data_IF_069654063756
#
_entry.id   IF_069654063756
#
_cell.length_a   1.000
_cell.length_b   1.000
_cell.length_c   1.000
_cell.angle_alpha   90.00
_cell.angle_beta   90.00
_cell.angle_gamma   90.00
#
_symmetry.space_group_name_H-M   'P 1'
#
loop_
_entity.id
_entity.type
_entity.pdbx_description
1 polymer ?
#
# COMPACT_ATOMS: atom_id res chain seq x y z
N UNK A 1 -8.07 -9.12 -26.92
CA UNK A 1 -9.04 -8.85 -25.75
C UNK A 1 -9.69 -7.73 -25.99
N UNK A 2 -10.81 -6.90 -25.99
CA UNK A 2 -11.70 -5.98 -25.71
C UNK A 2 -11.94 -4.94 -24.35
N UNK A 3 -10.83 -3.74 -24.68
CA UNK A 3 -10.74 -3.38 -23.38
C UNK A 3 -12.22 -2.37 -23.40
N UNK A 4 -12.92 -2.55 -22.09
CA UNK A 4 -14.33 -1.36 -21.98
C UNK A 4 -13.96 -0.46 -21.03
N UNK A 5 -12.79 -0.05 -20.23
CA UNK A 5 -12.95 1.05 -19.49
C UNK A 5 -13.25 2.05 -19.77
N UNK A 6 -13.07 2.83 -21.21
CA UNK A 6 -13.53 3.73 -21.53
C UNK A 6 -14.66 4.25 -21.76
N UNK A 7 -15.59 2.70 -22.01
CA UNK A 7 -16.90 2.55 -21.97
C UNK A 7 -17.53 3.16 -20.83
N UNK A 8 -17.22 2.31 -19.70
CA UNK A 8 -17.68 2.44 -18.62
C UNK A 8 -17.45 3.19 -17.77
N UNK A 9 -16.47 4.16 -17.83
CA UNK A 9 -16.21 5.65 -16.93
C UNK A 9 -17.07 6.82 -17.57
N UNK A 10 -17.56 6.57 -19.35
CA UNK A 10 -18.48 7.41 -19.94
C UNK A 10 -19.63 7.16 -19.05
N UNK A 11 -20.20 5.59 -19.27
CA UNK A 11 -21.24 5.32 -18.41
C UNK A 11 -21.65 6.12 -16.65
N UNK A 12 -20.37 5.89 -15.90
CA UNK A 12 -20.42 6.19 -14.80
C UNK A 12 -20.34 7.71 -14.83
N UNK A 13 -19.89 8.79 -15.91
CA UNK A 13 -19.95 10.32 -15.92
C UNK A 13 -21.38 10.49 -15.75
N UNK A 14 -21.86 9.83 -17.13
CA UNK A 14 -22.90 10.58 -17.50
C UNK A 14 -24.40 9.92 -16.48
N UNK A 15 -24.37 9.15 -15.45
CA UNK A 15 -24.94 8.58 -14.28
C UNK A 15 -24.91 9.44 -13.19
N UNK A 16 -23.90 10.09 -13.46
CA UNK A 16 -23.47 11.03 -12.31
C UNK A 16 -22.43 10.82 -11.03
N UNK A 17 -21.74 10.24 -11.48
CA UNK A 17 -20.23 9.74 -10.57
C UNK A 17 -19.67 11.45 -10.89
N UNK A 18 -19.02 11.60 -8.87
CA UNK A 18 -18.15 12.35 -9.29
C UNK A 18 -16.36 12.15 -9.54
N UNK A 19 -16.04 10.71 -9.39
CA UNK A 19 -14.70 10.49 -9.65
C UNK A 19 -14.87 9.09 -10.00
N UNK A 20 -13.71 8.88 -11.05
CA UNK A 20 -13.20 7.24 -11.29
C UNK A 20 -12.36 6.84 -10.84
N UNK A 21 -12.16 5.72 -10.29
CA UNK A 21 -10.88 4.75 -10.16
C UNK A 21 -10.78 3.98 -11.14
N UNK A 22 -9.74 3.52 -11.67
CA UNK A 22 -9.23 3.19 -12.82
C UNK A 22 -7.82 1.97 -12.36
N UNK A 23 -8.23 0.81 -12.43
CA UNK A 23 -7.00 0.17 -11.74
C UNK A 23 -6.85 -0.55 -13.31
N UNK A 24 -5.42 -0.66 -13.64
CA UNK A 24 -4.50 -0.84 -14.97
C UNK A 24 -4.76 -1.98 -15.96
N UNK A 25 -5.41 -3.27 -15.39
CA UNK A 25 -5.82 -4.82 -15.15
C UNK A 25 -7.45 -5.19 -15.47
N UNK A 26 -7.56 -5.57 -16.06
CA UNK A 26 -8.63 -6.66 -16.34
C UNK A 26 -9.03 -7.65 -15.57
N UNK A 27 -10.52 -7.82 -15.44
CA UNK A 27 -11.10 -8.76 -14.19
C UNK A 27 -9.88 -10.13 -14.53
N UNK A 28 -9.66 -10.79 -15.68
CA UNK A 28 -8.99 -11.89 -15.80
C UNK A 28 -7.54 -12.26 -15.72
N UNK A 29 -6.97 -10.93 -15.77
CA UNK A 29 -5.31 -10.93 -15.09
C UNK A 29 -4.86 -10.54 -13.80
N UNK A 30 -6.40 -10.70 -12.96
CA UNK A 30 -6.07 -10.96 -11.38
C UNK A 30 -4.83 -10.11 -11.01
N UNK A 31 -3.92 -10.43 -10.34
CA UNK A 31 -2.53 -9.43 -10.25
C UNK A 31 -1.48 -10.28 -10.86
N UNK A 32 -1.83 -10.81 -12.02
CA UNK A 32 -0.56 -11.54 -12.80
C UNK A 32 -0.14 -10.25 -13.80
N UNK A 33 0.67 -10.19 -14.61
CA UNK A 33 1.55 -9.19 -15.31
C UNK A 33 1.63 -7.49 -14.38
N UNK A 34 2.22 -6.72 -15.13
CA UNK A 34 2.20 -5.75 -14.89
C UNK A 34 1.07 -4.91 -15.08
N UNK A 35 0.30 -3.87 -14.31
CA UNK A 35 -0.79 -2.80 -14.80
C UNK A 35 -0.66 -1.84 -15.69
N UNK A 36 -1.43 -1.88 -16.79
CA UNK A 36 -1.41 -1.66 -18.05
C UNK A 36 -2.09 -0.06 -18.20
N UNK A 37 -1.00 0.86 -18.29
CA UNK A 37 -1.82 2.37 -17.59
C UNK A 37 -1.71 3.32 -18.76
N UNK A 38 -1.51 2.35 -19.95
CA UNK A 38 -2.31 2.94 -21.13
C UNK A 38 -3.96 2.96 -21.12
N UNK A 39 -4.62 1.73 -20.38
CA UNK A 39 -5.97 1.97 -20.09
C UNK A 39 -6.46 3.25 -19.20
N UNK A 40 -5.54 2.94 -18.04
CA UNK A 40 -5.96 4.64 -17.32
C UNK A 40 -5.99 6.03 -17.88
N UNK A 41 -4.64 6.01 -18.88
CA UNK A 41 -4.78 7.23 -20.03
C UNK A 41 -5.85 7.24 -21.10
N UNK A 42 -6.38 6.15 -21.62
CA UNK A 42 -7.24 5.65 -22.05
C UNK A 42 -8.86 6.75 -21.43
N UNK A 43 -8.84 5.80 -20.34
CA UNK A 43 -10.05 6.41 -19.63
C UNK A 43 -9.79 8.09 -19.05
N UNK A 44 -8.76 8.32 -18.84
CA UNK A 44 -9.05 9.91 -18.48
C UNK A 44 -8.98 10.75 -19.78
N UNK A 45 -8.37 10.33 -21.02
CA UNK A 45 -8.57 11.07 -21.92
C UNK A 45 -10.46 10.99 -22.85
N UNK A 46 -10.88 10.40 -21.96
CA UNK A 46 -12.00 10.04 -22.44
C UNK A 46 -13.37 10.69 -21.73
N UNK A 47 -13.26 11.31 -20.42
CA UNK A 47 -14.42 11.44 -19.62
C UNK A 47 -13.61 12.78 -18.99
N UNK A 48 -14.80 14.10 -18.70
CA UNK A 48 -14.07 15.05 -17.96
C UNK A 48 -14.16 15.53 -16.22
N UNK A 49 -14.82 14.26 -15.96
CA UNK A 49 -14.80 13.79 -14.31
C UNK A 49 -13.38 13.24 -13.97
N UNK A 50 -12.99 14.01 -12.33
CA UNK A 50 -11.43 13.34 -12.04
C UNK A 50 -11.54 11.79 -11.80
N UNK A 51 -10.63 11.34 -12.89
CA UNK A 51 -10.12 10.00 -12.90
C UNK A 51 -8.87 9.45 -11.85
N UNK A 52 -8.57 8.81 -11.14
CA UNK A 52 -7.55 8.36 -9.99
C UNK A 52 -6.95 7.12 -10.65
N UNK A 53 -5.84 7.05 -11.03
CA UNK A 53 -4.61 5.83 -11.36
C UNK A 53 -4.45 4.90 -10.16
N UNK A 54 -4.61 3.57 -10.59
CA UNK A 54 -4.42 2.82 -9.37
C UNK A 54 -3.96 1.45 -10.32
N UNK A 55 -2.60 0.75 -9.82
CA UNK A 55 -2.13 -0.20 -10.53
C UNK A 55 -0.66 -0.28 -9.88
N UNK A 56 0.07 -0.65 -9.30
CA UNK A 56 1.81 -1.07 -9.20
C UNK A 56 2.30 -0.32 -9.04
N UNK A 57 1.79 0.94 -8.00
CA UNK A 57 2.67 1.64 -7.33
C UNK A 57 3.25 1.64 -6.03
N UNK A 58 4.20 1.02 -6.05
CA UNK A 58 5.44 0.53 -4.74
C UNK A 58 6.33 1.64 -4.69
N UNK A 59 6.71 2.58 -4.55
CA UNK A 59 7.89 3.66 -4.96
C UNK A 59 7.13 5.02 -4.94
N UNK A 60 7.94 6.40 -4.45
CA UNK A 60 7.83 7.47 -5.23
C UNK A 60 7.60 7.67 -6.64
N UNK A 61 8.76 7.19 -6.99
CA UNK A 61 9.24 7.33 -8.49
C UNK A 61 8.06 6.40 -9.55
N UNK A 62 7.24 5.78 -8.96
CA UNK A 62 6.35 5.21 -9.63
C UNK A 62 4.83 5.64 -9.65
N UNK A 63 4.55 6.94 -8.35
CA UNK A 63 3.91 7.37 -8.84
C UNK A 63 3.53 8.55 -9.26
N UNK A 64 5.11 8.87 -9.75
CA UNK A 64 5.92 10.42 -10.40
C UNK A 64 5.43 9.87 -11.94
N UNK A 65 5.90 8.27 -12.31
CA UNK A 65 5.76 7.77 -13.48
C UNK A 65 4.26 7.82 -13.96
N UNK A 66 3.38 7.01 -13.34
CA UNK A 66 2.09 6.80 -13.42
C UNK A 66 1.42 8.39 -13.62
N UNK A 67 1.69 8.94 -13.07
CA UNK A 67 0.74 10.49 -13.32
C UNK A 67 1.66 11.44 -14.53
N UNK A 68 2.52 10.99 -15.02
CA UNK A 68 3.18 11.27 -16.26
C UNK A 68 2.58 10.43 -17.15
N UNK A 69 2.71 9.45 -17.47
CA UNK A 69 2.12 8.35 -18.33
C UNK A 69 0.74 9.08 -18.52
N UNK A 70 -0.46 8.86 -17.32
CA UNK A 70 -1.37 8.89 -17.89
C UNK A 70 -2.31 10.33 -17.75
N UNK A 71 -1.48 11.60 -16.83
CA UNK A 71 -2.13 12.79 -16.74
C UNK A 71 -3.48 12.48 -15.91
N UNK A 72 -3.39 11.31 -15.30
CA UNK A 72 -4.74 11.40 -13.85
C UNK A 72 -3.80 12.10 -12.63
N UNK A 73 -5.72 12.38 -11.78
CA UNK A 73 -6.08 13.85 -11.16
C UNK A 73 -5.67 13.22 -10.29
N UNK A 74 -5.39 11.82 -9.26
CA UNK A 74 -4.77 11.42 -8.10
C UNK A 74 -4.56 10.33 -8.68
N UNK A 75 -3.58 9.69 -7.76
CA UNK A 75 -3.57 7.98 -7.11
C UNK A 75 -4.00 7.54 -6.55
N UNK A 76 -4.43 6.26 -6.46
CA UNK A 76 -4.90 4.98 -5.41
C UNK A 76 -3.36 3.97 -5.39
N UNK A 77 -3.43 4.06 -3.72
CA UNK A 77 -2.01 2.76 -3.69
C UNK A 77 -2.64 2.09 -2.68
N UNK A 78 -2.58 0.74 -2.93
CA UNK A 78 -2.72 -0.42 -2.52
C UNK A 78 -1.90 -1.17 -1.92
N UNK A 79 -1.20 -2.33 -2.90
CA UNK A 79 -0.20 -3.13 -2.08
C UNK A 79 1.22 -2.58 -1.82
N UNK A 80 1.63 -1.69 -2.13
CA UNK A 80 2.64 -0.60 -1.83
C UNK A 80 2.59 0.10 -0.36
N UNK A 81 1.57 0.11 0.04
CA UNK A 81 1.34 1.00 1.36
C UNK A 81 0.86 -0.05 2.63
N UNK A 82 0.90 -1.81 2.19
CA UNK A 82 1.00 -2.87 3.48
C UNK A 82 2.60 -2.73 3.92
N UNK A 83 2.18 -2.55 5.13
CA UNK A 83 3.51 -2.36 5.97
C UNK A 83 4.46 -1.07 5.81
N UNK A 84 3.95 -0.55 4.94
CA UNK A 84 4.60 0.97 4.41
C UNK A 84 3.52 1.96 4.08
N UNK A 85 3.02 2.48 5.70
CA UNK A 85 2.49 3.80 5.53
C UNK A 85 3.30 4.87 5.41
N UNK A 86 4.57 5.19 5.24
CA UNK A 86 5.36 5.56 4.97
C UNK A 86 5.31 6.18 3.16
N UNK A 87 4.38 5.54 2.65
CA UNK A 87 4.96 5.45 1.00
C UNK A 87 3.77 6.49 0.65
N UNK A 88 2.35 7.03 1.51
CA UNK A 88 2.02 8.75 1.15
C UNK A 88 3.16 9.82 1.43
N UNK A 89 4.02 9.61 2.63
CA UNK A 89 4.55 10.83 2.85
C UNK A 89 5.56 10.92 1.63
N UNK A 90 5.93 10.18 1.50
CA UNK A 90 7.42 9.73 0.61
C UNK A 90 6.72 9.62 -0.83
N UNK A 91 5.77 9.61 -1.27
CA UNK A 91 5.10 10.25 -2.04
C UNK A 91 4.63 11.71 -2.62
N UNK A 92 4.15 12.19 -1.34
CA UNK A 92 4.10 13.77 -1.35
C UNK A 92 5.32 14.77 -1.40
N UNK A 93 6.31 13.77 -0.47
CA UNK A 93 7.66 15.02 -0.65
C UNK A 93 8.12 14.76 -2.02
N UNK A 94 8.23 13.64 -2.36
CA UNK A 94 9.53 13.25 -3.80
C UNK A 94 8.74 14.26 -5.11
N UNK A 95 6.97 14.03 -5.24
CA UNK A 95 6.35 15.18 -6.22
C UNK A 95 6.34 16.71 -6.01
N UNK A 96 6.48 17.06 -4.89
CA UNK A 96 7.04 18.17 -4.33
C UNK A 96 8.32 18.83 -4.61
N UNK A 97 9.55 18.40 -4.28
CA UNK A 97 10.90 18.39 -4.17
C UNK A 97 11.53 18.22 -5.02
N UNK A 98 11.54 17.03 -5.37
CA UNK A 98 12.12 15.49 -6.52
C UNK A 98 12.99 15.26 -5.74
N UNK A 99 13.14 15.01 -4.39
CA UNK A 99 13.97 14.44 -3.04
C UNK A 99 13.40 13.08 -2.86
N UNK A 100 14.15 12.01 -2.57
CA UNK A 100 13.69 11.24 -2.18
C UNK A 100 14.32 10.97 -0.56
N UNK A 101 12.69 11.00 0.29
CA UNK A 101 13.07 10.71 1.56
C UNK A 101 13.40 9.30 2.50
N UNK A 102 14.22 8.66 3.07
CA UNK A 102 14.40 7.81 3.45
C UNK A 102 13.64 6.91 3.81
N UNK A 103 13.98 5.52 3.66
CA UNK A 103 13.16 4.36 3.82
C UNK A 103 13.30 4.47 5.34
N UNK A 104 12.07 4.29 6.20
CA UNK A 104 12.06 4.04 7.26
C UNK A 104 12.77 2.42 8.22
N UNK A 105 13.59 2.98 8.94
CA UNK A 105 14.09 2.08 9.68
C UNK A 105 13.70 0.78 10.61
N UNK A 106 14.48 0.18 10.55
CA UNK A 106 13.96 -1.36 11.16
C UNK A 106 12.87 -0.50 12.70
N UNK A 107 13.79 -0.35 13.25
CA UNK A 107 13.29 0.74 14.76
C UNK A 107 11.46 1.54 14.24
N UNK A 108 12.03 2.36 13.51
CA UNK A 108 10.50 3.15 13.08
C UNK A 108 9.37 2.08 12.05
N UNK A 109 9.48 0.64 11.74
CA UNK A 109 8.55 -0.15 11.24
C UNK A 109 8.28 -0.62 12.59
N UNK A 110 8.93 -0.90 13.21
CA UNK A 110 8.66 -1.68 14.45
C UNK A 110 7.37 -0.85 15.24
N UNK A 111 7.80 0.26 15.60
CA UNK A 111 6.87 1.20 16.53
C UNK A 111 5.63 1.39 15.97
N UNK A 112 5.65 2.07 14.58
CA UNK A 112 4.77 2.07 14.10
C UNK A 112 3.52 0.86 13.76
N UNK A 113 4.23 -0.28 13.59
CA UNK A 113 3.33 -1.47 14.09
C UNK A 113 2.44 -2.47 15.14
N UNK A 114 3.67 -1.33 16.42
CA UNK A 114 3.36 -1.84 17.89
C UNK A 114 1.80 -0.99 17.65
N UNK A 115 2.03 0.11 17.50
CA UNK A 115 1.23 1.35 17.33
C UNK A 115 -0.27 0.83 16.16
N UNK A 116 0.06 0.54 15.70
CA UNK A 116 -0.90 0.07 14.69
C UNK A 116 -1.91 -1.19 15.26
N UNK A 117 -0.89 -2.38 16.31
CA UNK A 117 -1.68 -3.43 17.08
C UNK A 117 -2.38 -2.20 18.02
N UNK A 118 -1.72 -1.54 18.73
CA UNK A 118 -3.10 -0.97 19.93
C UNK A 118 -4.01 -0.53 19.42
N UNK A 119 -3.50 0.63 18.34
CA UNK A 119 -5.31 0.82 17.59
C UNK A 119 -6.58 -0.36 17.13
N UNK A 120 -5.72 -1.26 16.52
CA UNK A 120 -6.42 -2.35 16.28
C UNK A 120 -7.42 -2.78 17.21
N UNK A 121 -6.12 -3.45 18.20
CA UNK A 121 -7.17 -4.25 19.57
C UNK A 121 -7.96 -2.65 20.21
N UNK A 122 -7.69 -1.20 20.47
CA UNK A 122 -8.88 -0.87 21.23
C UNK A 122 -10.07 -0.92 19.75
N UNK A 123 -10.01 -1.05 18.49
CA UNK A 123 -11.16 -1.03 17.91
C UNK A 123 -11.89 -2.14 17.95
N UNK A 124 -11.44 -3.32 17.99
CA UNK A 124 -12.06 -4.94 17.47
C UNK A 124 -11.74 -5.57 18.83
N UNK A 125 -11.09 -5.24 19.98
CA UNK A 125 -10.85 -6.16 21.56
C UNK A 125 -9.44 -6.95 20.61
N UNK A 126 -8.76 -7.68 21.86
CA UNK A 126 -7.93 -7.82 21.87
C UNK A 126 -7.69 -9.31 21.45
N UNK A 127 -8.57 -10.01 21.37
CA UNK A 127 -8.75 -11.45 20.52
C UNK A 127 -9.03 -11.11 19.19
N UNK A 128 -9.20 -10.46 18.52
CA UNK A 128 -9.62 -10.15 17.21
C UNK A 128 -8.66 -9.43 16.46
N UNK A 129 -8.17 -8.43 17.11
CA UNK A 129 -6.96 -7.35 16.96
C UNK A 129 -5.93 -8.32 16.96
N UNK A 130 -5.06 -8.77 17.88
CA UNK A 130 -4.10 -10.10 17.59
C UNK A 130 -3.82 -10.82 16.66
N UNK A 131 -4.90 -11.80 16.13
CA UNK A 131 -5.08 -11.85 14.85
C UNK A 131 -4.89 -11.85 13.65
N UNK A 132 -5.50 -10.47 13.55
CA UNK A 132 -5.04 -9.62 12.28
C UNK A 132 -3.83 -8.93 12.37
N UNK A 133 -3.75 -8.89 13.24
CA UNK A 133 -2.15 -8.15 13.71
C UNK A 133 -1.30 -8.59 13.10
N UNK A 134 -1.37 -10.56 12.94
CA UNK A 134 0.10 -10.84 13.02
C UNK A 134 0.20 -11.25 11.71
N UNK A 135 -1.13 -11.13 10.29
CA UNK A 135 -1.03 -10.22 8.64
C UNK A 135 0.25 -8.92 8.77
N UNK A 136 -0.33 -8.07 9.54
CA UNK A 136 0.13 -6.57 9.51
C UNK A 136 1.49 -6.80 9.83
N UNK A 137 2.33 -7.61 10.59
CA UNK A 137 3.26 -7.60 11.27
C UNK A 137 4.11 -8.20 10.65
N UNK A 138 3.81 -8.80 9.21
CA UNK A 138 4.81 -9.58 8.25
C UNK A 138 4.69 -8.54 7.24
N UNK A 139 3.98 -7.68 7.24
CA UNK A 139 4.15 -6.75 6.28
C UNK A 139 5.35 -6.02 6.49
N UNK A 140 5.26 -5.32 7.63
CA UNK A 140 6.27 -4.23 8.41
C UNK A 140 7.77 -4.50 8.47
N UNK A 141 7.70 -5.88 8.31
CA UNK A 141 8.84 -6.56 8.79
C UNK A 141 9.54 -7.18 7.09
N UNK A 142 8.83 -7.44 6.21
CA UNK A 142 9.15 -7.41 4.88
C UNK A 142 10.47 -6.86 4.12
N UNK A 143 11.24 -7.59 3.91
CA UNK A 143 12.65 -7.29 3.56
C UNK A 143 13.78 -6.96 4.01
N UNK A 144 13.17 -6.74 5.82
CA UNK A 144 14.36 -6.45 7.14
C UNK A 144 15.56 -7.78 7.16
N UNK A 145 16.45 -8.01 7.61
CA UNK A 145 17.11 -9.02 7.95
C UNK A 145 16.39 -9.88 9.17
N UNK A 146 16.69 -11.31 8.90
CA UNK A 146 15.85 -12.45 9.56
C UNK A 146 14.28 -12.33 10.09
N UNK A 147 13.31 -11.55 9.07
CA UNK A 147 12.47 -11.10 9.55
C UNK A 147 11.20 -12.91 9.53
N UNK A 148 11.95 -13.53 8.17
CA UNK A 148 11.47 -14.70 8.08
C UNK A 148 11.16 -15.85 9.15
N UNK A 149 12.54 -15.66 10.26
CA UNK A 149 12.08 -16.49 11.49
C UNK A 149 10.94 -16.15 12.36
N UNK A 150 11.22 -14.37 12.42
CA UNK A 150 10.12 -14.01 13.48
C UNK A 150 8.95 -13.75 13.22
N UNK A 151 8.67 -13.92 11.68
CA UNK A 151 6.97 -14.12 11.08
C UNK A 151 6.64 -15.44 11.41
N UNK A 152 7.42 -16.65 11.74
CA UNK A 152 7.01 -17.76 11.97
C UNK A 152 7.16 -17.81 13.71
N UNK A 153 7.40 -17.15 14.47
CA UNK A 153 7.20 -16.72 15.90
C UNK A 153 6.19 -16.02 16.11
N UNK A 154 5.66 -14.83 15.20
CA UNK A 154 4.83 -13.70 15.59
C UNK A 154 3.47 -14.71 15.14
N UNK A 155 2.79 -15.50 14.21
CA UNK A 155 1.99 -16.30 14.06
C UNK A 155 1.68 -16.73 15.25
N UNK A 156 2.14 -17.26 16.12
CA UNK A 156 1.61 -18.11 17.46
C UNK A 156 1.43 -16.86 18.31
N UNK A 157 1.42 -15.76 18.29
CA UNK A 157 1.54 -14.79 19.41
C UNK A 157 -0.22 -14.56 19.48
N UNK A 158 -0.38 -14.18 21.09
CA UNK A 158 -1.94 -14.35 21.57
C UNK A 158 -2.17 -13.15 22.20
N UNK A 159 -1.18 -12.21 22.77
CA UNK A 159 -0.95 -11.17 23.79
C UNK A 159 -0.42 -10.04 22.73
N UNK A 160 -0.97 -8.75 22.73
CA UNK A 160 0.18 -7.47 22.84
C UNK A 160 1.45 -7.86 23.45
N UNK A 161 1.54 -7.60 24.79
CA UNK A 161 2.83 -8.05 25.37
C UNK A 161 3.57 -9.38 24.76
N UNK A 162 3.46 -10.01 24.17
CA UNK A 162 4.12 -11.10 23.53
C UNK A 162 4.93 -10.74 22.33
N UNK A 163 3.88 -9.73 20.75
CA UNK A 163 4.31 -9.74 20.06
C UNK A 163 5.53 -8.29 20.54
N UNK A 164 5.04 -7.59 21.50
CA UNK A 164 6.06 -6.45 21.81
C UNK A 164 7.52 -6.98 22.32
N UNK A 165 7.41 -7.83 23.18
CA UNK A 165 8.66 -8.27 23.34
C UNK A 165 9.12 -9.42 22.44
N UNK A 166 8.76 -10.24 21.39
CA UNK A 166 9.71 -10.59 20.18
C UNK A 166 9.96 -9.29 19.36
N UNK A 167 9.15 -8.47 18.70
CA UNK A 167 9.83 -7.26 18.63
C UNK A 167 10.63 -6.49 19.17
N UNK A 168 10.92 -6.28 19.99
CA UNK A 168 12.27 -5.95 21.09
C UNK A 168 13.40 -7.12 21.18
N UNK A 169 13.09 -7.89 20.92
CA UNK A 169 14.15 -8.90 20.47
C UNK A 169 14.80 -9.32 18.87
N UNK A 170 13.90 -8.67 18.14
CA UNK A 170 13.91 -8.30 16.77
C UNK A 170 14.85 -7.21 16.92
N UNK A 171 14.74 -5.85 17.26
CA UNK A 171 15.21 -5.13 17.29
C UNK A 171 16.83 -4.93 18.11
N UNK A 172 17.20 -5.65 18.92
CA UNK A 172 18.15 -6.35 20.00
C UNK A 172 19.26 -7.07 18.80
N UNK A 173 18.16 -7.98 17.75
CA UNK A 173 19.90 -8.58 17.31
C UNK A 173 19.89 -8.24 15.73
N UNK A 174 18.64 -7.39 15.14
CA UNK A 174 18.81 -6.71 14.21
C UNK A 174 18.35 -5.12 13.44
N UNK A 175 18.50 -4.42 15.09
CA UNK A 175 17.99 -3.07 15.24
C UNK A 175 19.14 -2.19 14.97
N UNK A 176 20.28 -2.41 14.83
CA UNK A 176 21.59 -1.57 15.13
C UNK A 176 22.16 -1.23 13.86
N UNK A 177 20.98 -1.89 12.56
CA UNK A 177 22.04 -1.53 11.34
C UNK A 177 21.49 -0.49 10.37
#
# INVERSE_FOLDING_TARGET
MHINAPEIAKIAEANGASAVAVHGRTREQYYSGKADWDIIRQVKESVSIPVIGNGDVFTPEDAKSLFEHTGCDAIMVGRGAQGNPWIFQRILHYLKTGELLPEPTAKERVEKALRHGKMLIDYKGEYVGIREMRKHMAWYLKGLPGAAEFRGKLNYTESLNEMESLLKEYLKKFGEQ
#
